data_IF_469486108085
#
_entry.id   IF_469486108085
#
_cell.length_a   1.000
_cell.length_b   1.000
_cell.length_c   1.000
_cell.angle_alpha   90.00
_cell.angle_beta   90.00
_cell.angle_gamma   90.00
#
_symmetry.space_group_name_H-M   'P 1'
#
loop_
_entity.id
_entity.type
_entity.pdbx_description
1 polymer ?
#
# COMPACT_ATOMS: atom_id res chain seq x y z
N UNK A 1 -12.06 -8.84 11.89
CA UNK A 1 -12.73 -8.73 10.87
C UNK A 1 -11.41 -8.58 9.65
N UNK A 2 -11.17 -7.74 9.30
CA UNK A 2 -10.33 -6.78 8.79
C UNK A 2 -9.05 -7.41 8.57
N UNK A 3 -8.04 -8.04 9.40
CA UNK A 3 -6.91 -8.55 9.57
C UNK A 3 -6.44 -10.30 9.63
N UNK A 4 -7.88 -10.77 9.93
CA UNK A 4 -8.18 -12.02 9.91
C UNK A 4 -8.55 -13.11 8.40
N UNK A 5 -9.62 -12.36 8.39
CA UNK A 5 -10.45 -13.23 6.89
C UNK A 5 -10.45 -11.98 6.31
N UNK A 6 -10.33 -11.05 5.86
CA UNK A 6 -10.09 -10.63 5.17
C UNK A 6 -9.00 -10.54 4.11
N UNK A 7 -7.73 -10.54 4.54
CA UNK A 7 -6.79 -11.16 3.89
C UNK A 7 -6.87 -12.73 3.09
N UNK A 8 -7.35 -13.66 3.85
CA UNK A 8 -7.73 -15.11 3.57
C UNK A 8 -8.69 -15.05 2.04
N UNK A 9 -9.41 -14.42 2.28
CA UNK A 9 -10.71 -14.24 0.89
C UNK A 9 -9.95 -13.27 -0.09
N UNK A 10 -9.32 -12.44 0.09
CA UNK A 10 -8.30 -11.88 -0.77
C UNK A 10 -7.21 -12.28 -1.53
N UNK A 11 -6.13 -13.27 -0.76
CA UNK A 11 -5.14 -13.82 -1.31
C UNK A 11 -5.62 -14.54 -2.70
N UNK A 12 -7.16 -15.34 -2.60
CA UNK A 12 -7.24 -15.76 -3.75
C UNK A 12 -7.82 -15.19 -5.20
N UNK A 13 -8.42 -14.09 -5.28
CA UNK A 13 -8.14 -13.21 -6.25
C UNK A 13 -6.72 -12.84 -6.82
N UNK A 14 -5.82 -12.73 -5.45
CA UNK A 14 -4.61 -12.41 -6.14
C UNK A 14 -3.35 -12.59 -6.50
N UNK A 15 -3.64 -14.21 -6.11
CA UNK A 15 -2.72 -15.51 -6.53
C UNK A 15 -3.32 -16.24 -7.52
N UNK A 16 -4.86 -16.42 -7.61
CA UNK A 16 -5.08 -17.78 -8.13
C UNK A 16 -6.87 -17.27 -8.30
N UNK A 17 -8.00 -18.05 -8.32
CA UNK A 17 -9.22 -17.30 -8.37
C UNK A 17 -9.98 -17.11 -7.28
N UNK A 18 -10.76 -15.74 -7.59
CA UNK A 18 -11.49 -15.43 -6.70
C UNK A 18 -12.64 -16.26 -6.77
N UNK A 19 -13.33 -17.05 -7.47
CA UNK A 19 -14.15 -18.02 -7.33
C UNK A 19 -14.24 -18.74 -5.98
N UNK A 20 -13.01 -19.30 -5.21
CA UNK A 20 -13.18 -20.19 -4.19
C UNK A 20 -13.79 -19.02 -2.61
N UNK A 21 -13.22 -17.90 -3.01
CA UNK A 21 -13.61 -17.00 -1.67
C UNK A 21 -15.19 -17.00 -1.77
N UNK A 22 -15.71 -16.68 -2.63
CA UNK A 22 -17.23 -16.51 -2.72
C UNK A 22 -18.19 -18.00 -2.52
N UNK A 23 -17.54 -19.06 -3.11
CA UNK A 23 -18.01 -20.47 -2.66
C UNK A 23 -18.37 -20.33 -1.22
N UNK A 24 -16.62 -20.20 -0.30
CA UNK A 24 -16.72 -20.41 1.05
C UNK A 24 -17.88 -19.63 1.40
N UNK A 25 -18.34 -18.40 1.19
CA UNK A 25 -19.51 -17.53 1.96
C UNK A 25 -20.57 -18.00 1.45
N UNK A 26 -20.82 -19.07 0.28
CA UNK A 26 -22.10 -19.59 -0.09
C UNK A 26 -22.60 -20.87 0.25
N UNK A 27 -21.17 -21.52 0.61
CA UNK A 27 -21.67 -22.88 1.20
C UNK A 27 -21.98 -23.12 2.55
N UNK A 28 -23.70 -23.95 2.88
CA UNK A 28 -24.07 -24.56 3.62
C UNK A 28 -23.35 -25.81 4.61
N UNK A 29 -22.52 -25.95 3.65
CA UNK A 29 -22.50 -27.73 4.35
C UNK A 29 -20.78 -27.40 4.90
N UNK A 30 -20.64 -27.79 6.23
CA UNK A 30 -20.03 -27.33 6.95
C UNK A 30 -18.45 -28.09 6.79
N UNK A 31 -18.42 -29.45 6.14
CA UNK A 31 -17.02 -29.73 5.57
C UNK A 31 -16.66 -29.46 4.62
N UNK A 32 -17.46 -28.82 3.65
CA UNK A 32 -17.29 -28.37 2.21
C UNK A 32 -16.47 -26.79 2.67
N UNK A 33 -17.12 -26.06 3.35
CA UNK A 33 -16.62 -25.18 4.18
C UNK A 33 -15.17 -24.85 4.49
N UNK A 34 -15.26 -26.17 5.62
CA UNK A 34 -14.22 -26.21 6.13
C UNK A 34 -13.12 -26.24 4.45
N UNK A 35 -12.67 -27.13 4.23
CA UNK A 35 -12.14 -27.34 2.97
C UNK A 35 -11.63 -26.43 2.17
N UNK A 36 -12.68 -25.20 1.50
CA UNK A 36 -12.07 -24.55 0.92
C UNK A 36 -11.57 -23.02 1.83
N UNK A 37 -11.86 -23.24 3.31
CA UNK A 37 -11.18 -22.31 4.59
C UNK A 37 -9.61 -22.60 4.37
N UNK A 38 -9.37 -23.77 4.61
CA UNK A 38 -7.99 -24.58 3.95
C UNK A 38 -7.34 -24.00 3.02
N UNK A 39 -8.23 -23.96 2.50
CA UNK A 39 -7.50 -23.64 0.80
C UNK A 39 -7.05 -21.98 0.99
N UNK A 40 -8.10 -21.34 1.13
CA UNK A 40 -7.57 -19.90 1.21
C UNK A 40 -6.64 -19.43 2.14
N UNK A 41 -6.54 -20.51 3.50
CA UNK A 41 -5.40 -20.21 4.38
C UNK A 41 -3.94 -20.59 3.91
N UNK A 42 -4.31 -21.69 2.93
CA UNK A 42 -2.52 -21.98 2.24
C UNK A 42 -2.33 -20.64 0.79
N UNK A 43 -3.21 -20.33 0.37
CA UNK A 43 -3.04 -19.38 -0.92
C UNK A 43 -2.47 -18.04 0.34
N UNK A 44 -3.34 -17.74 1.32
CA UNK A 44 -2.99 -16.50 1.82
C UNK A 44 -1.55 -17.03 2.67
N UNK A 45 -0.82 -18.24 2.63
CA UNK A 45 0.29 -18.47 3.28
C UNK A 45 1.56 -17.47 2.43
N UNK A 46 1.15 -18.61 1.31
CA UNK A 46 2.14 -18.55 -0.24
C UNK A 46 2.17 -17.04 -0.48
N UNK A 47 0.74 -16.23 -0.63
CA UNK A 47 0.55 -14.95 -0.69
C UNK A 47 2.00 -14.35 0.68
N UNK A 48 1.79 -14.55 1.39
CA UNK A 48 2.86 -13.74 2.58
C UNK A 48 4.40 -14.11 2.31
N UNK A 49 4.56 -15.07 1.33
CA UNK A 49 5.86 -16.10 1.98
C UNK A 49 6.58 -15.17 -0.13
N UNK A 50 5.79 -14.67 -0.98
CA UNK A 50 6.04 -14.19 -1.96
C UNK A 50 6.06 -12.50 -1.70
N UNK A 51 5.32 -12.08 -0.59
CA UNK A 51 5.67 -10.30 -0.28
C UNK A 51 6.65 -10.34 0.85
N UNK A 52 6.92 -11.13 1.63
CA UNK A 52 8.34 -11.34 2.27
C UNK A 52 9.21 -11.20 1.38
N UNK A 53 9.65 -11.99 0.12
CA UNK A 53 10.67 -12.56 -0.75
C UNK A 53 10.83 -10.72 -1.50
N UNK A 54 9.66 -10.46 -1.85
CA UNK A 54 9.69 -9.40 -2.68
C UNK A 54 9.59 -7.58 -1.70
N UNK A 55 9.47 -7.55 -0.40
CA UNK A 55 9.72 -6.99 0.60
C UNK A 55 11.41 -6.83 0.16
N UNK A 56 12.01 -7.57 0.70
CA UNK A 56 13.62 -7.67 0.86
C UNK A 56 13.92 -7.02 -0.71
N UNK A 57 13.94 -7.39 -1.93
CA UNK A 57 14.09 -6.74 -2.96
C UNK A 57 13.94 -4.95 -3.09
N UNK A 58 12.90 -4.94 -2.15
CA UNK A 58 11.95 -3.54 -2.60
C UNK A 58 12.48 -2.57 -1.39
N UNK A 59 13.20 -3.20 -0.21
CA UNK A 59 13.75 -2.37 1.00
C UNK A 59 15.51 -2.46 0.43
N UNK A 60 15.69 -3.16 -0.89
CA UNK A 60 17.15 -2.73 -1.34
C UNK A 60 17.11 -1.48 -2.62
N UNK A 61 16.04 -1.61 -3.19
CA UNK A 61 15.60 -0.67 -3.89
C UNK A 61 15.33 0.50 -3.18
N UNK A 62 14.76 0.69 -2.72
CA UNK A 62 14.30 1.48 -1.41
C UNK A 62 15.74 2.70 -0.83
N UNK A 63 16.74 1.88 -0.20
CA UNK A 63 17.82 2.34 -0.08
C UNK A 63 18.89 2.53 -0.91
N UNK A 64 19.04 2.03 -2.27
CA UNK A 64 19.55 2.57 -3.23
C UNK A 64 18.78 3.78 -3.81
N UNK A 65 17.52 4.45 -3.50
CA UNK A 65 16.90 5.55 -3.52
C UNK A 65 17.90 6.50 -2.84
N UNK A 66 17.14 6.00 -1.35
CA UNK A 66 17.66 7.34 -0.81
C UNK A 66 19.75 7.44 -0.18
N UNK A 67 20.38 6.37 -1.28
CA UNK A 67 21.49 7.07 -1.59
C UNK A 67 22.32 7.90 -2.49
N UNK A 68 21.52 7.71 -3.58
CA UNK A 68 21.26 7.97 -5.05
C UNK A 68 21.34 9.62 -5.41
N UNK A 69 20.25 9.80 -4.53
CA UNK A 69 19.31 11.15 -5.14
C UNK A 69 19.92 12.35 -3.61
N UNK A 70 20.31 13.36 -3.53
CA UNK A 70 19.66 14.42 -2.64
C UNK A 70 18.55 14.89 -2.51
N UNK A 71 17.72 14.60 -3.87
CA UNK A 71 16.31 14.99 -3.51
C UNK A 71 15.17 13.93 -4.65
N UNK A 72 14.39 13.22 -3.46
CA UNK A 72 13.51 12.30 -4.60
C UNK A 72 12.35 13.45 -4.95
N UNK A 73 11.80 12.52 -6.40
CA UNK A 73 10.49 12.95 -7.15
C UNK A 73 9.45 12.92 -6.45
N UNK A 74 8.31 13.84 -6.35
CA UNK A 74 7.16 13.87 -5.69
C UNK A 74 6.43 12.81 -5.78
N UNK A 75 6.49 11.95 -7.22
CA UNK A 75 5.92 10.02 -7.39
C UNK A 75 7.00 9.22 -7.24
N UNK A 76 6.83 8.00 -6.87
CA UNK A 76 7.45 7.10 -7.15
C UNK A 76 7.03 5.45 -8.10
N UNK A 77 7.62 5.67 -9.68
CA UNK A 77 7.19 4.36 -9.89
C UNK A 77 8.53 3.32 -10.00
N UNK A 78 8.47 1.99 -10.02
CA UNK A 78 9.07 1.41 -9.28
C UNK A 78 9.10 -0.02 -10.11
N UNK A 79 9.53 -1.03 -10.48
CA UNK A 79 9.60 -2.14 -11.60
C UNK A 79 10.68 -2.84 -11.37
N UNK A 80 10.05 -4.33 -10.77
CA UNK A 80 11.61 -5.27 -10.68
C UNK A 80 10.86 -6.82 -11.00
N UNK A 81 11.99 -7.14 -12.33
CA UNK A 81 10.94 -8.46 -12.99
C UNK A 81 10.92 -9.75 -12.00
N UNK A 82 11.23 -9.52 -11.04
CA UNK A 82 10.95 -10.78 -10.07
C UNK A 82 9.21 -10.66 -9.59
N UNK A 83 9.30 -9.15 -9.54
CA UNK A 83 7.53 -9.21 -8.51
C UNK A 83 6.57 -9.92 -8.97
N UNK A 84 5.41 -9.61 -8.16
CA UNK A 84 4.39 -10.77 -8.80
C UNK A 84 3.27 -9.79 -8.82
N UNK A 85 2.95 -9.89 -9.63
CA UNK A 85 1.42 -8.38 -10.07
C UNK A 85 -0.01 -9.31 -8.99
N UNK A 86 -0.03 -10.02 -8.34
CA UNK A 86 -0.84 -10.05 -7.18
C UNK A 86 -0.54 -9.57 -6.04
N UNK A 87 0.83 -8.83 -5.81
CA UNK A 87 1.45 -8.69 -4.55
C UNK A 87 1.83 -7.00 -4.55
N UNK A 88 1.80 -6.73 -5.40
CA UNK A 88 2.85 -5.58 -5.95
C UNK A 88 2.04 -4.22 -4.96
N UNK A 89 0.63 -4.21 -5.20
CA UNK A 89 -0.48 -3.39 -4.75
C UNK A 89 0.07 -3.00 -2.91
N UNK A 90 0.00 -4.56 -2.32
CA UNK A 90 0.91 -4.27 -0.91
C UNK A 90 2.12 -3.43 -0.47
N UNK A 91 2.82 -4.33 -1.75
CA UNK A 91 4.42 -3.65 -1.56
C UNK A 91 4.51 -1.90 -1.74
N UNK A 92 3.78 -1.18 -3.05
CA UNK A 92 3.18 0.08 -3.45
C UNK A 92 2.74 0.78 -2.14
N UNK A 93 2.17 0.11 -1.22
CA UNK A 93 1.17 0.87 -0.04
C UNK A 93 2.75 0.79 0.82
N UNK A 94 3.49 -0.50 1.31
CA UNK A 94 4.77 -0.15 2.18
C UNK A 94 5.59 1.06 1.79
N UNK A 95 5.89 1.17 0.85
CA UNK A 95 7.03 1.54 0.16
C UNK A 95 6.38 3.29 0.19
N UNK A 96 4.97 3.93 -0.31
CA UNK A 96 4.64 4.88 -0.02
C UNK A 96 4.33 5.08 1.47
N UNK A 97 4.16 4.18 2.15
CA UNK A 97 4.36 4.60 3.94
C UNK A 97 5.64 4.88 4.11
N UNK A 98 6.64 4.31 4.10
CA UNK A 98 8.00 4.43 4.08
C UNK A 98 8.45 5.51 3.54
N UNK A 99 8.44 6.05 2.23
CA UNK A 99 8.33 7.12 1.76
C UNK A 99 7.90 8.67 1.54
N UNK A 100 6.35 8.36 2.51
CA UNK A 100 5.34 9.61 2.14
C UNK A 100 5.30 10.03 1.11
N UNK A 101 5.25 9.20 0.17
CA UNK A 101 5.17 9.60 -1.91
C UNK A 101 3.82 8.87 -2.45
N UNK A 102 3.24 9.53 -2.82
CA UNK A 102 2.28 8.49 -4.07
C UNK A 102 3.50 7.52 -4.79
N UNK A 103 2.93 6.04 -4.18
CA UNK A 103 3.99 5.44 -5.25
C UNK A 103 2.97 4.54 -6.51
N UNK A 104 3.66 3.92 -7.97
CA UNK A 104 3.25 2.99 -8.51
C UNK A 104 4.34 1.63 -8.85
N UNK A 105 4.08 0.35 -8.15
CA UNK A 105 4.82 -0.74 -8.48
C UNK A 105 4.58 -1.50 -9.88
N UNK A 106 5.20 -2.05 -10.51
CA UNK A 106 4.87 -2.75 -11.41
C UNK A 106 5.43 -4.20 -11.20
N UNK A 107 4.61 -4.83 -11.95
CA UNK A 107 5.29 -6.18 -12.14
C UNK A 107 5.05 -6.80 -13.74
N UNK A 108 6.21 -7.91 -14.24
CA UNK A 108 5.53 -8.54 -15.59
C UNK A 108 4.45 -9.26 -15.19
N UNK A 109 3.66 -8.89 -17.12
CA UNK A 109 2.47 -9.54 -16.78
C UNK A 109 2.23 -10.45 -17.83
N UNK A 110 3.37 -10.61 -18.43
CA UNK A 110 4.07 -11.73 -19.67
C UNK A 110 3.81 -10.42 -20.94
N UNK A 111 4.24 -11.21 -22.25
CA UNK A 111 4.61 -10.62 -23.70
C UNK A 111 4.65 -9.18 -23.35
N UNK A 112 5.91 -8.53 -22.76
CA UNK A 112 6.97 -7.54 -22.97
C UNK A 112 5.50 -6.44 -22.04
N UNK A 113 4.90 -6.73 -21.41
CA UNK A 113 3.77 -6.12 -20.68
C UNK A 113 3.97 -6.05 -19.37
N UNK A 114 4.00 -4.82 -18.49
CA UNK A 114 3.69 -4.45 -17.20
C UNK A 114 2.66 -3.95 -16.61
N UNK A 115 2.08 -4.87 -15.09
CA UNK A 115 0.98 -4.40 -14.76
C UNK A 115 1.51 -4.00 -13.51
N UNK A 116 0.87 -2.23 -13.33
CA UNK A 116 1.72 -1.40 -12.19
C UNK A 116 -0.01 -1.61 -10.90
N UNK A 117 -0.05 -1.06 -10.12
CA UNK A 117 -0.42 -0.68 -8.80
C UNK A 117 -0.25 0.63 -7.79
N UNK A 118 -0.73 1.48 -7.95
CA UNK A 118 -1.02 3.05 -8.07
C UNK A 118 -1.28 2.95 -6.32
N UNK A 119 -0.74 3.61 -5.25
CA UNK A 119 -1.70 4.18 -4.40
C UNK A 119 -1.05 5.21 -4.43
N UNK A 120 -1.99 6.17 -3.62
CA UNK A 120 -1.68 7.95 -3.33
C UNK A 120 -2.10 8.02 -1.78
N UNK A 121 -1.82 9.33 -1.38
CA UNK A 121 -1.22 10.00 -0.46
C UNK A 121 -2.16 11.07 -0.37
N UNK A 122 -2.52 11.91 0.63
CA UNK A 122 -3.32 12.78 0.49
C UNK A 122 -3.12 13.98 0.25
N UNK A 123 -4.14 14.54 -0.59
CA UNK A 123 -3.71 15.77 -1.80
C UNK A 123 -3.04 15.55 -3.25
N UNK A 124 -3.28 14.47 -3.15
CA UNK A 124 -3.27 13.49 -4.94
C UNK A 124 -4.34 12.89 -5.42
N UNK A 125 -4.95 13.05 -6.08
CA UNK A 125 -5.97 11.90 -6.85
C UNK A 125 -4.95 11.06 -7.95
N UNK A 126 -4.77 10.09 -7.85
CA UNK A 126 -4.48 8.95 -8.58
C UNK A 126 -4.89 8.99 -9.88
N UNK A 127 -6.20 8.59 -10.27
CA UNK A 127 -6.94 8.39 -11.54
C UNK A 127 -6.83 9.66 -11.70
N UNK A 128 -7.45 10.96 -11.26
CA UNK A 128 -6.73 11.98 -12.75
C UNK A 128 -5.10 12.35 -12.55
N UNK A 129 -4.16 12.17 -11.96
CA UNK A 129 -2.49 12.04 -12.27
C UNK A 129 -2.68 11.23 -13.68
N UNK A 130 -2.69 9.78 -13.18
CA UNK A 130 -3.14 9.19 -14.39
C UNK A 130 -4.03 9.79 -16.18
N UNK A 131 -4.72 9.77 -16.02
CA UNK A 131 -5.45 10.70 -16.93
C UNK A 131 -4.59 11.65 -17.51
N UNK A 132 -4.04 12.75 -16.81
CA UNK A 132 -3.41 13.77 -17.23
C UNK A 132 -2.12 13.22 -18.06
N UNK A 133 -1.27 12.38 -17.61
CA UNK A 133 -0.49 11.70 -18.18
C UNK A 133 -1.11 10.88 -19.39
N UNK A 134 -1.81 10.26 -19.72
CA UNK A 134 -2.64 10.01 -21.15
C UNK A 134 -3.11 11.05 -21.51
N UNK A 135 -3.73 12.14 -21.56
CA UNK A 135 -3.63 13.43 -22.12
C UNK A 135 -2.48 13.97 -23.04
N UNK A 136 -1.38 13.83 -21.82
CA UNK A 136 0.05 14.49 -22.24
C UNK A 136 0.53 13.50 -23.13
N UNK A 137 0.43 12.13 -22.89
CA UNK A 137 1.52 11.29 -23.22
C UNK A 137 0.78 10.13 -23.83
N UNK A 138 -0.31 10.29 -24.96
CA UNK A 138 -1.09 9.66 -25.65
C UNK A 138 -0.52 8.16 -26.29
N UNK A 139 -0.89 6.91 -25.56
CA UNK A 139 -0.38 5.53 -25.79
C UNK A 139 0.91 5.56 -25.13
N UNK A 140 1.44 6.38 -23.74
CA UNK A 140 2.21 5.61 -22.82
C UNK A 140 1.42 4.65 -21.97
N UNK A 141 0.33 4.47 -21.70
CA UNK A 141 -0.18 3.38 -20.99
C UNK A 141 -1.35 2.72 -22.25
N UNK A 142 -1.05 1.56 -21.79
CA UNK A 142 -2.15 0.26 -22.42
C UNK A 142 -3.86 0.66 -22.06
N UNK A 143 -3.91 0.58 -20.60
CA UNK A 143 -4.55 1.09 -20.31
C UNK A 143 -4.67 1.60 -18.80
N UNK A 144 -5.37 2.11 -17.97
CA UNK A 144 -5.52 2.68 -16.33
C UNK A 144 -7.16 2.57 -15.72
N UNK A 145 -7.38 2.83 -14.80
CA UNK A 145 -8.53 2.97 -13.85
C UNK A 145 -8.41 3.03 -12.25
N UNK A 146 -8.98 3.30 -11.94
CA UNK A 146 -8.92 3.14 -10.47
C UNK A 146 -9.90 4.45 -9.40
N UNK A 147 -9.41 4.66 -8.17
CA UNK A 147 -10.01 5.87 -7.22
C UNK A 147 -8.91 6.92 -6.71
N UNK A 148 -9.07 7.74 -5.82
CA UNK A 148 -8.43 8.80 -5.58
C UNK A 148 -7.28 7.99 -4.87
N UNK A 149 -7.14 6.93 -4.16
CA UNK A 149 -6.31 6.45 -3.22
C UNK A 149 -5.87 5.23 -3.96
N UNK A 150 -6.16 4.85 -4.85
CA UNK A 150 -5.52 3.21 -5.47
C UNK A 150 -5.81 3.75 -7.31
N UNK A 151 -4.93 3.20 -8.13
CA UNK A 151 -5.26 3.23 -9.52
C UNK A 151 -4.49 1.58 -9.95
N UNK A 152 -4.81 0.91 -10.87
CA UNK A 152 -4.51 0.23 -11.54
C UNK A 152 -4.02 0.40 -13.16
N UNK A 153 -2.90 0.19 -13.31
CA UNK A 153 -2.37 0.43 -15.11
C UNK A 153 -1.31 -0.93 -15.68
N UNK A 154 -1.91 -0.57 -16.97
CA UNK A 154 -0.73 -1.41 -17.40
C UNK A 154 0.37 -0.97 -18.88
N UNK A 155 1.40 -0.97 -18.97
CA UNK A 155 1.91 -0.22 -20.10
C UNK A 155 3.03 -1.55 -20.58
N UNK A 156 3.81 -0.80 -22.08
CA UNK A 156 4.81 -2.23 -22.54
C UNK A 156 6.07 -1.70 -21.85
N UNK A 157 6.86 -2.55 -21.36
CA UNK A 157 7.94 -3.05 -20.56
C UNK A 157 9.26 -1.49 -21.15
N UNK A 158 8.97 -1.47 -22.21
CA UNK A 158 10.19 -0.71 -23.14
C UNK A 158 9.79 1.38 -22.84
N UNK A 159 8.29 1.31 -22.22
CA UNK A 159 7.47 2.89 -21.88
C UNK A 159 8.28 2.87 -20.33
N UNK A 160 8.44 2.11 -19.53
CA UNK A 160 8.66 2.08 -18.15
C UNK A 160 9.47 3.08 -17.62
N UNK A 161 10.57 3.34 -17.95
CA UNK A 161 11.81 4.88 -18.09
C UNK A 161 10.92 6.11 -18.59
N UNK A 162 9.97 6.22 -19.57
CA UNK A 162 9.81 7.37 -19.92
C UNK A 162 8.31 7.59 -18.72
N UNK A 163 7.72 6.78 -18.89
CA UNK A 163 6.54 6.53 -17.77
C UNK A 163 6.98 7.28 -16.17
N UNK A 164 8.17 6.32 -16.04
CA UNK A 164 8.80 6.38 -14.32
C UNK A 164 9.59 8.33 -14.77
N UNK A 165 9.77 8.85 -15.41
CA UNK A 165 10.09 10.10 -15.40
C UNK A 165 9.32 10.87 -15.12
N UNK A 166 8.16 10.79 -16.40
CA UNK A 166 6.96 11.50 -16.36
C UNK A 166 5.98 11.60 -15.26
N UNK A 167 5.41 10.18 -14.24
CA UNK A 167 4.65 10.56 -13.37
C UNK A 167 5.19 11.04 -12.34
N UNK A 168 7.20 10.98 -11.90
CA UNK A 168 7.79 11.71 -11.27
C UNK A 168 7.39 12.89 -11.33
N UNK A 169 7.44 13.65 -12.45
CA UNK A 169 7.42 15.14 -12.53
C UNK A 169 6.22 15.70 -12.82
N UNK A 170 5.47 14.85 -12.68
CA UNK A 170 4.06 15.25 -13.03
C UNK A 170 2.81 15.44 -11.01
N UNK A 171 3.71 14.25 -10.56
CA UNK A 171 3.43 14.49 -9.18
C UNK A 171 4.04 16.04 -8.65
N UNK A 172 5.66 15.96 -8.72
CA UNK A 172 6.35 16.83 -8.10
C UNK A 172 5.55 18.35 -8.43
N UNK A 173 4.76 18.84 -9.80
CA UNK A 173 4.18 19.78 -10.01
C UNK A 173 2.96 19.71 -9.60
N UNK A 174 2.10 18.51 -8.97
CA UNK A 174 0.82 18.82 -8.44
C UNK A 174 1.10 18.70 -6.90
N UNK A 175 1.65 18.44 -6.26
CA UNK A 175 1.88 18.16 -4.78
C UNK A 175 2.93 19.45 -3.91
N UNK A 176 2.10 19.79 -2.96
CA UNK A 176 2.86 20.76 -1.91
C UNK A 176 3.86 20.00 -1.43
N UNK A 177 5.08 20.41 -1.55
CA UNK A 177 6.48 19.62 -0.65
C UNK A 177 6.03 19.29 0.48
N UNK A 178 5.37 20.38 1.34
CA UNK A 178 4.61 19.72 3.43
C UNK A 178 4.22 18.64 3.26
N UNK A 179 3.27 17.94 1.84
CA UNK A 179 2.48 17.06 1.86
C UNK A 179 3.54 15.84 2.24
N UNK A 180 4.50 15.62 1.37
CA UNK A 180 5.55 14.82 1.32
C UNK A 180 6.72 14.68 2.57
N UNK A 181 6.10 14.99 3.44
CA UNK A 181 6.91 15.02 4.82
C UNK A 181 6.62 13.86 6.44
N UNK A 182 5.25 13.29 5.96
CA UNK A 182 5.01 12.52 6.76
C UNK A 182 4.41 13.30 7.95
N UNK A 183 3.29 14.49 8.06
CA UNK A 183 3.17 15.01 9.39
C UNK A 183 2.41 14.25 10.35
N UNK A 184 2.42 14.00 11.59
CA UNK A 184 1.52 13.59 12.20
C UNK A 184 0.76 14.47 13.42
N UNK A 185 -0.88 14.60 12.75
CA UNK A 185 -1.35 15.15 13.55
C UNK A 185 -1.71 14.41 14.98
N UNK A 186 -1.46 15.59 16.25
CA UNK A 186 -1.72 14.95 17.46
C UNK A 186 -3.24 15.70 17.98
N UNK A 187 -3.76 14.94 18.71
CA UNK A 187 -4.90 15.41 19.71
C UNK A 187 -4.47 16.79 20.96
N UNK A 188 -3.31 16.20 21.12
CA UNK A 188 -2.42 17.28 21.90
C UNK A 188 -1.61 16.01 23.35
N UNK A 189 -1.18 17.07 24.24
CA UNK A 189 -0.40 16.17 25.30
C UNK A 189 -1.49 15.78 25.95
N UNK A 190 -1.34 14.47 26.67
CA UNK A 190 -2.04 13.76 27.25
C UNK A 190 -0.89 14.12 28.75
N UNK A 191 -2.09 14.50 30.07
CA UNK A 191 -1.55 15.38 31.36
C UNK A 191 -1.18 13.60 32.49
N UNK A 192 -0.11 13.64 33.18
CA UNK A 192 -0.28 12.44 34.00
C UNK A 192 -1.37 11.88 34.57
N UNK A 193 -2.23 12.62 34.53
CA UNK A 193 -3.46 12.19 35.65
C UNK A 193 -4.45 11.48 34.40
N UNK A 194 -4.11 11.66 32.98
CA UNK A 194 -4.72 11.01 32.42
C UNK A 194 -4.22 9.20 31.81
N UNK A 195 -2.75 9.52 32.04
CA UNK A 195 -1.75 8.41 31.84
C UNK A 195 -2.16 7.14 32.72
N UNK A 196 -3.84 6.65 32.66
CA UNK A 196 -4.78 5.91 33.78
C UNK A 196 -5.08 4.68 32.65
N UNK A 197 -5.29 3.63 33.43
CA UNK A 197 -5.72 2.45 32.52
C UNK A 197 -7.42 2.71 32.80
N UNK A 198 -8.33 3.31 33.57
CA UNK A 198 -9.51 4.00 32.79
C UNK A 198 -9.68 4.72 31.81
N UNK A 199 -8.94 5.69 31.97
CA UNK A 199 -8.89 6.41 30.46
C UNK A 199 -8.41 5.59 29.26
N UNK A 200 -7.28 4.89 29.36
CA UNK A 200 -7.18 4.15 28.33
C UNK A 200 -8.45 2.62 27.86
N UNK A 201 -9.31 2.03 28.63
CA UNK A 201 -10.45 2.03 28.67
C UNK A 201 -11.76 2.23 28.31
N UNK A 202 -11.59 3.81 28.25
CA UNK A 202 -12.72 4.90 28.15
C UNK A 202 -12.61 4.92 26.48
N UNK A 203 -10.93 4.91 26.08
CA UNK A 203 -10.84 5.56 24.79
C UNK A 203 -10.95 4.13 24.04
N UNK A 204 -10.96 2.99 24.33
CA UNK A 204 -11.16 1.67 23.93
C UNK A 204 -12.55 1.46 23.26
N UNK A 205 -13.52 1.86 24.19
CA UNK A 205 -14.72 1.78 24.14
C UNK A 205 -15.65 2.86 23.85
N UNK A 206 -15.24 4.06 23.32
CA UNK A 206 -15.45 5.47 22.53
C UNK A 206 -15.59 5.12 21.45
N UNK A 207 -15.25 4.21 20.30
CA UNK A 207 -14.89 4.16 19.00
C UNK A 207 -16.59 3.54 18.61
N UNK A 208 -17.08 3.53 17.38
CA UNK A 208 -16.13 3.33 16.33
C UNK A 208 -15.14 3.56 16.31
N UNK A 209 -13.80 3.72 15.77
CA UNK A 209 -12.45 3.86 15.57
C UNK A 209 -12.07 3.33 13.70
N UNK A 210 -12.19 4.41 12.84
CA UNK A 210 -12.03 4.12 11.29
C UNK A 210 -11.38 4.88 10.53
N UNK A 211 -11.14 5.18 9.44
CA UNK A 211 -10.19 5.56 8.35
C UNK A 211 -10.82 7.23 8.63
N UNK A 212 -12.14 7.36 8.73
CA UNK A 212 -12.76 8.78 8.77
C UNK A 212 -13.27 9.04 10.20
N UNK A 213 -12.72 8.62 10.90
CA UNK A 213 -12.67 8.88 12.75
C UNK A 213 -11.75 8.11 13.36
N UNK A 214 -10.55 8.60 13.10
CA UNK A 214 -9.23 7.72 13.68
C UNK A 214 -8.86 7.89 15.44
N UNK A 215 -8.38 6.91 15.52
CA UNK A 215 -8.03 6.90 17.32
C UNK A 215 -7.27 8.48 17.84
N UNK A 216 -7.60 8.64 18.54
CA UNK A 216 -7.33 10.03 19.04
C UNK A 216 -5.63 9.30 19.48
N UNK A 217 -4.94 10.17 18.98
CA UNK A 217 -3.27 10.83 18.97
C UNK A 217 -2.73 11.33 19.66
N UNK A 218 -1.91 11.34 20.79
CA UNK A 218 -1.61 12.21 21.91
C UNK A 218 0.24 12.36 21.70
N UNK A 219 0.95 13.67 22.38
CA UNK A 219 1.88 13.60 21.99
C UNK A 219 2.95 14.20 23.14
N UNK A 220 4.19 14.23 23.36
CA UNK A 220 4.36 14.28 25.05
C UNK A 220 6.33 14.24 24.95
N UNK A 221 6.91 14.85 25.53
CA UNK A 221 8.10 14.92 25.97
C UNK A 221 8.26 13.58 26.88
N UNK A 222 9.60 12.98 26.34
CA UNK A 222 9.39 11.63 27.42
C UNK A 222 10.68 11.55 27.66
N UNK A 223 11.39 11.61 28.93
CA UNK A 223 12.82 11.01 29.28
C UNK A 223 13.00 9.17 28.81
N UNK A 224 13.89 8.72 27.66
CA UNK A 224 14.03 7.41 27.35
C UNK A 224 14.94 6.91 28.76
N UNK A 225 14.24 6.11 29.11
CA UNK A 225 15.45 5.14 30.34
C UNK A 225 15.77 3.87 29.79
N UNK A 226 14.93 3.27 29.32
CA UNK A 226 15.37 1.70 28.32
C UNK A 226 15.06 1.75 27.06
N UNK A 227 15.99 0.87 26.23
CA UNK A 227 15.71 0.87 25.01
C UNK A 227 16.14 -1.00 24.46
N UNK A 228 14.93 -1.33 24.33
CA UNK A 228 15.49 -2.78 23.72
C UNK A 228 15.19 -2.79 22.07
N UNK A 229 15.56 -4.15 21.78
CA UNK A 229 15.12 -4.50 20.11
C UNK A 229 14.02 -5.78 20.75
N UNK A 230 12.73 -5.52 20.58
CA UNK A 230 12.10 -6.68 20.57
C UNK A 230 11.54 -7.37 19.37
N UNK A 231 11.72 -8.62 19.08
CA UNK A 231 11.43 -9.49 18.16
C UNK A 231 11.33 -10.81 18.61
#
# INVERSE_FOLDING_TARGET
>A
LGFALGPRLNAAGRLDDMSVGVALLLCDNIGEARVLANELDALNQTRKEIEQGMQVEALTLCEKLERSRDTLPGGLAMYHPEWHQGVVGILASRIKERFHRPVIAFAPAGDGTLKGSGRSIQGLHMRDALERLDTLYPGMMLKFGGHAMAAGLSLEEEKFELFQQRFGELVTEWLDPSLLQGEVVSDGPLSAAEMTMEVAQLLRDAGPWGQMFPEPLFDGHFRLLQQRLVG
#
